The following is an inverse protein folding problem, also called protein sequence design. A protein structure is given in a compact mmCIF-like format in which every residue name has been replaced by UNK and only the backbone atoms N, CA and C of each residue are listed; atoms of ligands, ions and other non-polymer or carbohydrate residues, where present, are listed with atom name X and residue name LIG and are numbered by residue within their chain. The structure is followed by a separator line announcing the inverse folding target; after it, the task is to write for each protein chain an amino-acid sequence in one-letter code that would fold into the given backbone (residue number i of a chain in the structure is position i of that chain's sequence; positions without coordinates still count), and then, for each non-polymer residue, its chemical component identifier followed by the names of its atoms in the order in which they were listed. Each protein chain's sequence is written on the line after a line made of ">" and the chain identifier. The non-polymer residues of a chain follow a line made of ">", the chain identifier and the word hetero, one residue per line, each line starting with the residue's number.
data_IF_280390753492
#
_entry.id   IF_280390753492
#
_cell.length_a   1.000
_cell.length_b   1.000
_cell.length_c   1.000
_cell.angle_alpha   90.00
_cell.angle_beta   90.00
_cell.angle_gamma   90.00
#
_symmetry.space_group_name_H-M   'P 1'
#
loop_
_entity.id
_entity.type
_entity.pdbx_description
1 polymer ?
#
# COMPACT_ATOMS: atom_id res chain seq x y z
N UNK A 1 11.24 -4.01 -17.70
CA UNK A 1 12.54 -2.87 -17.76
C UNK A 1 12.44 -3.47 -16.05
N UNK A 2 14.19 -3.49 -15.75
CA UNK A 2 14.93 -3.74 -14.57
C UNK A 2 14.83 -2.35 -14.26
N UNK A 3 14.29 -1.67 -12.83
CA UNK A 3 14.65 0.15 -13.11
C UNK A 3 15.83 0.07 -11.97
N UNK A 4 17.34 0.91 -12.80
CA UNK A 4 18.58 1.30 -12.41
C UNK A 4 18.50 2.38 -11.16
N UNK A 5 18.20 1.70 -9.88
CA UNK A 5 18.45 2.71 -9.12
C UNK A 5 19.30 3.56 -8.70
N UNK A 6 20.56 2.84 -9.39
CA UNK A 6 22.19 3.51 -9.27
C UNK A 6 22.64 4.46 -10.17
N UNK A 7 21.50 4.69 -10.94
CA UNK A 7 21.96 5.68 -12.29
C UNK A 7 21.69 7.11 -11.55
N UNK A 8 22.82 7.81 -11.86
CA UNK A 8 23.14 9.29 -11.37
C UNK A 8 21.67 10.09 -12.49
N UNK A 9 20.98 11.15 -12.06
CA UNK A 9 20.32 11.63 -12.86
C UNK A 9 20.36 13.24 -13.32
N UNK A 10 21.40 13.72 -12.26
CA UNK A 10 21.60 15.33 -12.03
C UNK A 10 22.50 16.09 -12.73
N UNK A 11 23.71 14.85 -12.81
CA UNK A 11 24.78 15.33 -13.59
C UNK A 11 26.38 14.61 -13.25
N UNK A 12 27.27 14.76 -14.44
CA UNK A 12 28.23 13.76 -13.78
C UNK A 12 29.55 14.79 -12.68
N UNK A 13 29.26 13.79 -11.76
CA UNK A 13 29.97 13.98 -11.07
C UNK A 13 31.51 14.15 -10.91
N UNK A 14 32.53 15.23 -10.62
CA UNK A 14 33.58 14.34 -10.92
C UNK A 14 34.53 14.94 -9.39
N UNK A 15 35.81 14.19 -8.91
CA UNK A 15 36.75 14.28 -7.82
C UNK A 15 37.06 15.54 -7.64
N UNK A 16 37.31 16.87 -7.26
CA UNK A 16 38.03 17.56 -6.88
C UNK A 16 39.69 17.46 -7.00
N UNK A 17 40.44 18.40 -7.43
CA UNK A 17 41.45 17.55 -7.49
C UNK A 17 41.50 18.37 -5.94
N UNK A 18 42.76 17.64 -5.13
CA UNK A 18 43.08 17.81 -3.69
C UNK A 18 44.69 16.93 -3.65
N UNK A 19 45.09 17.85 -2.44
CA UNK A 19 46.77 17.57 -1.92
C UNK A 19 46.63 16.88 -1.02
N UNK A 20 47.29 15.98 -0.47
CA UNK A 20 47.51 15.13 1.07
C UNK A 20 48.40 16.22 2.08
N UNK A 21 47.61 16.17 3.04
CA UNK A 21 47.68 16.96 3.88
C UNK A 21 47.39 18.25 4.03
N UNK A 22 46.05 18.78 3.09
CA UNK A 22 45.77 19.71 2.54
C UNK A 22 44.51 19.87 4.10
N UNK A 23 44.55 21.20 5.00
CA UNK A 23 42.66 21.56 5.27
C UNK A 23 42.07 21.70 4.57
N UNK A 24 40.81 21.00 4.74
CA UNK A 24 39.19 21.22 4.07
C UNK A 24 37.83 21.69 4.93
N UNK A 25 37.59 22.35 4.60
CA UNK A 25 35.94 22.27 5.22
C UNK A 25 35.05 21.49 4.51
N UNK A 26 34.83 20.59 5.81
CA UNK A 26 34.04 19.02 5.09
C UNK A 26 32.11 20.01 5.77
N UNK A 27 31.58 20.09 4.91
CA UNK A 27 30.24 20.62 5.18
C UNK A 27 29.36 19.53 6.62
N UNK A 28 29.64 18.42 6.95
CA UNK A 28 28.95 17.89 7.81
C UNK A 28 29.82 17.67 8.98
N UNK A 29 31.22 17.47 9.15
CA UNK A 29 32.68 17.53 9.97
C UNK A 29 33.41 18.65 9.98
N UNK A 30 33.04 20.04 9.90
CA UNK A 30 33.86 21.03 9.77
C UNK A 30 35.51 20.85 9.26
N UNK A 31 36.33 21.81 9.67
CA UNK A 31 38.02 21.12 9.19
C UNK A 31 38.15 19.93 9.11
N UNK A 32 38.46 19.26 8.32
CA UNK A 32 39.42 18.02 8.23
C UNK A 32 40.37 18.07 7.57
N UNK A 33 41.83 17.32 7.88
CA UNK A 33 43.01 17.07 7.12
C UNK A 33 42.77 15.73 6.16
N UNK A 34 42.96 16.12 4.37
CA UNK A 34 42.59 14.94 3.91
C UNK A 34 44.30 14.19 4.02
N UNK A 35 43.92 12.70 3.94
CA UNK A 35 44.65 11.91 4.23
C UNK A 35 44.74 10.75 3.28
N UNK A 36 43.74 10.41 2.69
CA UNK A 36 43.32 9.43 1.73
C UNK A 36 42.16 9.67 0.81
N UNK A 37 42.16 8.63 -0.70
CA UNK A 37 41.17 8.90 -1.10
C UNK A 37 40.42 7.96 -1.38
N UNK A 38 39.02 7.45 -1.29
CA UNK A 38 38.22 6.27 -1.28
C UNK A 38 38.14 5.26 -2.14
N UNK A 39 37.90 4.09 -2.09
CA UNK A 39 37.76 3.44 -3.40
C UNK A 39 36.83 2.62 -4.44
N UNK A 40 35.40 4.02 -3.87
CA UNK A 40 34.56 4.55 -4.95
C UNK A 40 34.77 4.64 -6.23
N UNK A 41 33.48 4.13 -7.06
CA UNK A 41 33.55 4.54 -8.68
C UNK A 41 34.02 5.19 -9.02
N UNK A 42 33.21 6.68 -7.57
CA UNK A 42 33.95 8.06 -8.22
C UNK A 42 35.04 8.28 -6.72
N UNK A 43 36.34 7.69 -7.03
CA UNK A 43 37.02 8.31 -6.13
C UNK A 43 36.89 9.34 -5.41
N UNK A 44 37.21 9.98 -3.62
CA UNK A 44 36.94 10.84 -3.24
C UNK A 44 37.93 11.24 -1.56
N UNK A 45 38.17 12.53 -1.62
CA UNK A 45 38.84 12.57 -0.46
C UNK A 45 38.51 12.27 1.02
N UNK A 46 39.28 11.63 1.60
CA UNK A 46 39.28 10.93 2.82
C UNK A 46 39.65 12.23 3.84
N UNK A 47 38.99 12.45 4.60
CA UNK A 47 39.40 13.56 5.60
C UNK A 47 39.63 13.07 7.20
N UNK A 48 40.65 13.14 7.50
CA UNK A 48 41.10 13.02 8.78
C UNK A 48 40.54 13.92 9.82
N UNK A 49 39.75 13.71 10.97
CA UNK A 49 39.61 14.49 11.86
C UNK A 49 40.16 13.58 13.27
N UNK A 50 40.68 13.74 14.32
CA UNK A 50 41.34 13.42 14.73
C UNK A 50 41.63 12.04 14.76
N UNK A 51 40.87 11.06 15.29
CA UNK A 51 41.11 9.31 14.94
C UNK A 51 40.21 9.12 13.80
N UNK A 52 38.63 9.73 13.43
CA UNK A 52 38.19 9.51 12.63
C UNK A 52 38.30 9.89 10.87
N UNK A 53 38.70 8.76 10.31
CA UNK A 53 38.12 8.67 8.68
C UNK A 53 37.22 8.76 8.16
N UNK A 54 36.61 9.79 7.26
CA UNK A 54 35.81 9.67 6.58
C UNK A 54 35.56 10.41 5.10
N UNK A 55 35.07 10.34 4.03
CA UNK A 55 35.04 11.45 2.70
C UNK A 55 34.58 12.72 3.21
N UNK A 56 35.48 13.31 2.80
CA UNK A 56 35.32 14.95 3.27
C UNK A 56 33.64 15.01 2.10
N UNK A 57 32.69 16.18 3.13
CA UNK A 57 31.75 16.37 2.06
C UNK A 57 31.45 17.55 1.36
N UNK A 58 32.23 17.68 -0.12
CA UNK A 58 32.18 19.11 -0.42
C UNK A 58 32.35 19.19 -1.61
N UNK A 59 31.92 20.14 -2.56
CA UNK A 59 31.91 20.06 -4.09
C UNK A 59 31.36 19.57 -4.47
N UNK A 60 30.98 18.32 -5.55
CA UNK A 60 30.43 17.93 -6.62
C UNK A 60 29.50 16.80 -5.23
N UNK A 61 29.87 16.35 -4.50
CA UNK A 61 29.46 14.94 -3.67
C UNK A 61 28.92 15.66 -2.72
N UNK A 62 28.49 17.37 -2.46
CA UNK A 62 27.68 18.10 -1.35
C UNK A 62 26.51 18.17 -2.74
N UNK A 63 26.54 18.49 -3.80
CA UNK A 63 25.75 18.75 -5.09
C UNK A 63 25.18 17.69 -5.28
N UNK A 64 25.44 16.12 -5.31
CA UNK A 64 25.24 15.16 -5.33
C UNK A 64 24.05 14.83 -4.31
N UNK A 65 24.45 14.96 -3.17
CA UNK A 65 23.82 14.67 -1.90
C UNK A 65 22.62 15.44 -1.75
N UNK A 66 22.91 16.34 -2.26
CA UNK A 66 20.74 17.43 -2.36
C UNK A 66 20.24 17.27 -3.18
N UNK A 67 20.85 16.18 -4.81
CA UNK A 67 19.90 15.94 -5.68
C UNK A 67 19.92 14.62 -5.93
N UNK A 68 20.70 13.59 -5.74
CA UNK A 68 20.71 12.34 -5.91
C UNK A 68 19.73 11.21 -5.41
N UNK A 69 19.44 10.11 -5.98
CA UNK A 69 19.01 9.07 -4.91
C UNK A 69 20.09 8.87 -4.28
N UNK A 70 19.52 8.48 -2.45
CA UNK A 70 20.36 7.85 -2.08
C UNK A 70 21.33 6.36 -2.13
N UNK A 71 20.53 5.55 -3.14
CA UNK A 71 20.95 4.76 -3.42
C UNK A 71 22.00 4.56 -4.58
N UNK A 72 21.71 5.85 -5.16
CA UNK A 72 22.96 6.02 -6.24
C UNK A 72 24.13 7.12 -5.77
N UNK A 73 23.74 7.49 -4.44
CA UNK A 73 25.23 8.01 -3.47
C UNK A 73 25.91 6.70 -3.05
N UNK A 74 25.72 6.14 -2.25
CA UNK A 74 25.65 4.83 -1.89
C UNK A 74 26.39 4.27 -2.76
N UNK A 75 26.34 3.59 -4.41
CA UNK A 75 26.83 3.04 -4.88
C UNK A 75 27.63 3.59 -5.68
N UNK A 76 27.92 4.79 -5.91
CA UNK A 76 28.95 5.37 -6.67
C UNK A 76 30.14 6.14 -6.32
N UNK A 77 29.84 6.63 -4.26
CA UNK A 77 30.87 7.14 -3.60
C UNK A 77 31.49 5.75 -2.25
N UNK A 78 30.68 4.39 -2.69
CA UNK A 78 31.14 3.19 -1.95
C UNK A 78 30.62 3.21 -0.27
N UNK A 79 29.59 4.66 -0.15
CA UNK A 79 29.02 4.58 1.36
C UNK A 79 28.38 3.80 2.12
N UNK A 80 27.98 4.11 3.43
CA UNK A 80 26.74 3.49 3.89
C UNK A 80 25.34 4.33 3.89
N UNK A 81 24.14 3.67 4.09
CA UNK A 81 23.24 4.72 4.29
C UNK A 81 23.11 5.82 5.29
N UNK A 82 23.70 5.11 6.11
CA UNK A 82 23.90 6.11 7.60
C UNK A 82 24.58 7.32 7.52
N UNK A 83 25.48 7.05 6.54
CA UNK A 83 26.54 8.05 6.06
C UNK A 83 25.77 9.26 5.10
N UNK A 84 24.99 8.58 4.34
CA UNK A 84 24.21 9.50 3.54
C UNK A 84 23.37 10.16 3.98
N UNK A 85 22.49 9.63 5.23
CA UNK A 85 21.75 10.45 6.28
C UNK A 85 22.07 11.80 6.63
N UNK A 86 23.34 10.98 7.39
CA UNK A 86 24.36 11.94 8.30
C UNK A 86 24.65 13.50 7.97
N UNK A 87 25.06 13.11 6.07
CA UNK A 87 25.52 14.30 5.26
C UNK A 87 23.71 14.54 4.79
N UNK A 88 22.74 14.57 4.50
CA UNK A 88 21.49 15.23 4.35
C UNK A 88 21.20 15.73 5.44
N UNK A 89 21.36 15.80 6.89
CA UNK A 89 20.88 16.27 8.05
C UNK A 89 21.49 17.01 8.18
N UNK A 90 23.09 17.06 7.74
CA UNK A 90 23.95 18.11 8.05
C UNK A 90 23.93 19.03 6.33
N UNK A 91 23.28 19.09 5.61
CA UNK A 91 22.87 19.73 4.49
C UNK A 91 21.24 20.43 4.70
N UNK A 92 20.79 19.93 5.60
CA UNK A 92 19.49 20.33 5.38
C UNK A 92 18.32 20.23 4.53
N UNK A 93 19.12 18.44 3.99
CA UNK A 93 18.00 18.01 2.85
C UNK A 93 17.12 16.72 3.49
N UNK A 94 15.81 16.90 3.77
CA UNK A 94 14.83 15.97 4.02
C UNK A 94 14.43 14.61 2.80
N UNK A 95 14.43 15.69 1.36
CA UNK A 95 14.07 15.07 0.29
C UNK A 95 14.70 15.04 -0.76
N UNK A 96 15.33 14.57 -1.80
CA UNK A 96 16.09 15.33 -3.33
C UNK A 96 14.93 15.13 -4.24
N UNK A 97 15.37 15.44 -5.04
CA UNK A 97 14.30 15.02 -6.32
C UNK A 97 14.70 13.83 -6.97
N UNK A 98 15.75 13.56 -6.73
CA UNK A 98 16.05 12.01 -6.97
C UNK A 98 15.32 10.77 -6.68
N UNK A 99 15.29 10.74 -5.45
CA UNK A 99 14.57 10.11 -4.61
C UNK A 99 13.09 9.77 -4.93
N UNK A 100 12.66 11.61 -5.40
CA UNK A 100 11.16 11.46 -6.18
C UNK A 100 11.25 10.36 -7.36
N UNK A 101 12.37 11.11 -8.37
CA UNK A 101 12.46 10.44 -9.73
C UNK A 101 12.55 8.96 -9.76
N UNK A 102 13.13 8.05 -8.89
CA UNK A 102 13.24 6.91 -8.67
C UNK A 102 12.04 6.28 -8.34
N UNK A 103 11.33 6.88 -7.08
CA UNK A 103 10.23 6.82 -6.63
C UNK A 103 9.16 6.69 -7.84
N UNK A 104 9.36 7.63 -9.06
CA UNK A 104 8.13 7.58 -9.62
C UNK A 104 8.46 6.50 -10.97
N UNK A 105 9.85 6.61 -11.39
CA UNK A 105 9.93 4.92 -12.42
C UNK A 105 9.44 3.68 -11.34
N UNK A 106 9.71 3.65 -10.01
CA UNK A 106 8.93 2.32 -9.69
C UNK A 106 7.66 2.40 -9.54
N UNK A 107 6.76 3.82 -9.64
CA UNK A 107 5.20 3.59 -9.37
C UNK A 107 4.67 3.55 -11.11
N UNK A 108 5.13 2.23 -11.84
CA UNK A 108 4.30 1.66 -12.71
C UNK A 108 2.99 1.56 -12.65
N UNK A 109 2.38 1.85 -13.66
CA UNK A 109 0.51 0.80 -13.32
C UNK A 109 0.58 -0.37 -13.23
N UNK A 110 1.54 -1.50 -13.22
CA UNK A 110 1.51 -2.82 -12.90
C UNK A 110 2.59 -3.22 -12.17
N UNK A 111 3.22 -2.14 -11.50
CA UNK A 111 3.68 -1.70 -9.90
C UNK A 111 2.76 -1.89 -9.01
N UNK A 112 1.75 -1.06 -9.26
CA UNK A 112 1.01 -0.11 -8.51
C UNK A 112 -0.15 -1.40 -8.48
N UNK A 113 -0.62 -1.45 -9.44
CA UNK A 113 -1.53 -2.69 -9.31
C UNK A 113 -0.69 -4.11 -8.25
N UNK A 114 0.27 -4.68 -8.57
CA UNK A 114 0.78 -5.46 -7.82
C UNK A 114 0.88 -5.37 -6.13
N UNK A 115 1.37 -3.84 -6.04
CA UNK A 115 1.54 -3.35 -4.83
C UNK A 115 -0.06 -3.13 -3.78
N UNK A 116 -1.09 -2.35 -4.65
CA UNK A 116 -1.92 -2.63 -4.06
C UNK A 116 -3.17 -3.88 -4.06
N UNK A 117 -2.60 -4.47 -5.19
CA UNK A 117 -3.14 -6.30 -4.65
C UNK A 117 -2.37 -6.65 -3.94
N UNK A 118 -1.46 -7.26 -3.28
CA UNK A 118 -0.68 -7.11 -2.33
C UNK A 118 -1.27 -6.48 -0.91
N UNK A 119 -1.36 -5.21 -0.98
CA UNK A 119 -1.86 -4.33 0.40
C UNK A 119 -3.64 -4.75 0.37
N UNK A 120 -4.50 -5.08 -0.14
CA UNK A 120 -5.65 -5.54 -0.49
C UNK A 120 -5.40 -6.61 0.13
N UNK A 121 -4.83 -7.46 0.14
CA UNK A 121 -4.70 -8.95 0.49
C UNK A 121 -4.39 -8.95 1.82
N UNK A 122 -3.46 -8.77 2.08
CA UNK A 122 -3.31 -8.30 3.70
C UNK A 122 -4.62 -7.51 4.80
N UNK A 123 -5.02 -6.54 4.09
CA UNK A 123 -6.13 -5.47 4.71
C UNK A 123 -7.71 -6.77 4.90
N UNK A 124 -7.34 -7.41 3.81
CA UNK A 124 -8.34 -8.36 3.82
C UNK A 124 -8.23 -9.98 4.28
N UNK A 125 -6.87 -10.09 4.74
CA UNK A 125 -6.79 -10.71 6.09
C UNK A 125 -7.87 -11.66 6.89
N UNK A 126 -8.30 -12.73 6.87
CA UNK A 126 -9.60 -12.83 7.82
C UNK A 126 -9.07 -12.77 9.29
N UNK A 127 -7.64 -12.93 10.30
CA UNK A 127 -7.46 -12.52 11.24
C UNK A 127 -7.28 -11.10 11.45
N UNK A 128 -7.09 -10.31 10.87
CA UNK A 128 -7.01 -9.19 11.09
C UNK A 128 -8.55 -8.15 11.01
N UNK A 129 -9.17 -9.09 9.92
CA UNK A 129 -10.81 -8.44 9.76
C UNK A 129 -11.60 -9.02 11.19
N UNK A 130 -10.99 -9.85 11.54
CA UNK A 130 -11.57 -10.58 13.20
C UNK A 130 -11.14 -9.75 13.97
N UNK A 131 -9.59 -9.10 13.74
CA UNK A 131 -9.42 -8.78 15.11
C UNK A 131 -9.86 -6.73 15.05
N UNK A 132 -9.96 -6.53 14.18
CA UNK A 132 -10.47 -5.37 14.01
C UNK A 132 -12.38 -5.41 14.78
N UNK A 133 -13.11 -6.57 14.01
CA UNK A 133 -14.25 -6.72 14.39
C UNK A 133 -14.43 -7.01 16.01
N UNK A 134 -13.82 -7.54 16.78
CA UNK A 134 -14.00 -8.11 17.89
C UNK A 134 -13.49 -6.67 18.81
N UNK A 135 -12.82 -5.37 18.17
CA UNK A 135 -12.41 -4.30 19.14
C UNK A 135 -13.39 -3.10 19.12
N UNK A 136 -14.42 -3.89 17.69
CA UNK A 136 -15.70 -2.36 17.52
C UNK A 136 -16.94 -3.32 17.77
N UNK A 137 -16.83 -4.37 17.68
CA UNK A 137 -18.43 -4.94 18.32
C UNK A 137 -19.15 -4.17 19.69
N UNK A 138 -19.98 -3.97 19.45
CA UNK A 138 -20.93 -3.85 20.52
C UNK A 138 -20.57 -2.12 20.91
N UNK A 139 -19.54 -1.64 20.75
CA UNK A 139 -18.98 0.02 20.69
C UNK A 139 -20.07 1.06 19.97
N UNK A 140 -20.70 1.82 20.57
CA UNK A 140 -21.64 2.47 20.03
C UNK A 140 -20.81 3.53 19.70
N UNK A 141 -21.13 4.27 18.50
CA UNK A 141 -20.67 5.23 17.73
C UNK A 141 -20.45 6.28 18.60
N UNK A 142 -19.27 7.24 19.22
CA UNK A 142 -19.57 8.73 20.06
C UNK A 142 -20.49 9.36 19.54
N UNK A 143 -21.37 10.13 20.55
CA UNK A 143 -22.39 11.14 19.98
C UNK A 143 -21.55 12.32 19.07
N UNK A 144 -20.77 12.92 19.70
CA UNK A 144 -19.76 13.88 18.82
C UNK A 144 -20.08 13.10 17.38
N UNK A 145 -19.64 12.37 17.44
CA UNK A 145 -19.06 11.40 16.09
C UNK A 145 -20.14 11.77 15.19
N UNK A 146 -21.00 11.30 15.38
CA UNK A 146 -22.33 11.53 15.26
C UNK A 146 -23.14 12.29 14.92
N UNK A 147 -23.06 13.23 15.72
CA UNK A 147 -23.19 14.98 15.25
C UNK A 147 -22.24 15.32 13.80
N UNK A 148 -20.77 15.12 13.80
CA UNK A 148 -20.08 15.69 13.09
C UNK A 148 -20.44 15.03 11.74
N UNK A 149 -20.78 13.93 11.61
CA UNK A 149 -21.09 13.05 10.62
C UNK A 149 -22.71 13.55 10.18
N UNK A 150 -23.52 13.95 10.79
CA UNK A 150 -24.73 14.56 10.63
C UNK A 150 -24.22 15.71 9.87
N UNK A 151 -23.80 16.74 10.19
CA UNK A 151 -23.56 17.92 9.80
C UNK A 151 -22.45 17.72 8.13
N UNK A 152 -21.83 17.11 8.38
CA UNK A 152 -21.05 16.78 6.97
C UNK A 152 -21.58 15.90 6.09
N UNK A 153 -22.60 15.61 6.33
CA UNK A 153 -23.71 14.76 5.35
C UNK A 153 -24.76 15.08 4.81
N UNK A 154 -25.33 16.46 5.94
CA UNK A 154 -26.77 17.02 5.66
C UNK A 154 -26.80 17.61 4.03
N UNK A 155 -27.17 17.22 3.71
CA UNK A 155 -27.74 18.13 1.77
C UNK A 155 -26.80 17.62 1.20
N UNK A 156 -25.64 16.49 1.34
CA UNK A 156 -25.08 15.61 0.18
C UNK A 156 -26.10 14.96 -0.55
N UNK A 157 -26.20 15.18 -1.85
CA UNK A 157 -27.05 14.29 -2.77
C UNK A 157 -26.04 13.14 -2.94
N UNK A 158 -26.45 11.98 -3.54
CA UNK A 158 -25.77 10.61 -3.78
C UNK A 158 -25.54 10.57 -5.37
N UNK A 159 -24.64 10.53 -6.00
CA UNK A 159 -24.38 10.86 -7.43
C UNK A 159 -25.13 9.99 -8.05
N UNK A 160 -25.80 10.41 -9.37
CA UNK A 160 -26.68 9.66 -9.97
C UNK A 160 -26.14 7.81 -10.45
N UNK A 161 -24.95 7.91 -10.97
CA UNK A 161 -24.82 6.41 -11.23
C UNK A 161 -25.14 5.87 -9.77
N UNK A 162 -24.71 6.13 -8.60
CA UNK A 162 -25.27 5.40 -7.41
C UNK A 162 -26.64 5.41 -6.95
N UNK A 163 -27.33 6.03 -7.12
CA UNK A 163 -28.81 6.04 -7.33
C UNK A 163 -29.26 5.10 -8.43
N UNK A 164 -28.67 5.57 -9.70
CA UNK A 164 -29.14 4.20 -10.73
C UNK A 164 -29.11 2.41 -10.44
N UNK A 165 -27.69 2.25 -9.49
CA UNK A 165 -27.07 1.43 -8.95
C UNK A 165 -27.96 0.66 -7.80
N UNK A 166 -28.14 1.58 -7.16
CA UNK A 166 -29.57 1.10 -5.80
C UNK A 166 -30.79 0.95 -6.57
N UNK A 167 -31.18 1.47 -7.62
CA UNK A 167 -32.38 1.53 -8.32
C UNK A 167 -32.21 0.07 -8.76
N UNK A 168 -31.07 -0.36 -9.90
CA UNK A 168 -31.54 -1.45 -10.08
C UNK A 168 -31.31 -2.66 -9.38
N UNK A 169 -31.02 -2.78 -8.26
CA UNK A 169 -31.02 -3.71 -6.83
C UNK A 169 -31.80 -3.85 -6.48
N UNK A 170 -32.91 -2.89 -6.26
CA UNK A 170 -33.82 -2.47 -5.20
C UNK A 170 -35.19 -3.27 -6.50
N UNK A 171 -35.11 -3.07 -7.91
CA UNK A 171 -35.95 -3.41 -8.62
C UNK A 171 -35.48 -5.11 -9.13
N UNK A 172 -34.38 -5.44 -8.81
CA UNK A 172 -34.14 -6.72 -9.06
C UNK A 172 -34.76 -7.71 -7.86
N UNK A 173 -34.51 -7.36 -6.73
CA UNK A 173 -34.90 -7.47 -5.40
C UNK A 173 -36.43 -7.34 -5.36
N UNK A 174 -37.44 -6.56 -5.91
CA UNK A 174 -38.82 -5.85 -5.24
C UNK A 174 -38.57 -5.57 -3.86
N UNK A 175 -40.15 -5.97 -3.64
CA UNK A 175 -40.67 -5.77 -2.46
C UNK A 175 -40.27 -6.37 -0.87
N UNK A 176 -39.44 -7.91 -1.84
CA UNK A 176 -39.17 -8.94 -0.91
C UNK A 176 -38.18 -8.15 0.37
N UNK A 177 -38.38 -8.08 1.81
CA UNK A 177 -37.13 -7.69 2.56
C UNK A 177 -36.06 -8.89 2.72
N UNK A 178 -35.02 -8.38 2.82
CA UNK A 178 -33.67 -9.12 3.00
C UNK A 178 -33.38 -10.23 4.32
N UNK A 179 -34.27 -9.79 5.03
CA UNK A 179 -33.77 -10.59 6.40
C UNK A 179 -35.01 -12.73 5.88
N UNK A 180 -35.60 -11.93 4.75
CA UNK A 180 -36.58 -12.93 4.39
C UNK A 180 -36.17 -13.87 3.36
N UNK A 181 -34.62 -13.96 3.03
CA UNK A 181 -33.88 -15.05 1.87
C UNK A 181 -34.23 -14.68 0.43
N UNK A 182 -33.57 -15.87 -0.07
CA UNK A 182 -34.10 -15.95 -1.28
C UNK A 182 -35.15 -16.68 -1.68
N UNK A 183 -36.08 -15.94 -2.58
CA UNK A 183 -37.43 -17.19 -2.90
C UNK A 183 -37.00 -18.56 -3.53
N UNK A 184 -38.06 -19.21 -3.31
CA UNK A 184 -38.20 -20.62 -4.31
C UNK A 184 -38.40 -19.87 -5.61
N UNK A 185 -38.03 -19.92 -6.75
CA UNK A 185 -38.41 -20.00 -8.09
C UNK A 185 -39.53 -21.01 -8.85
N UNK A 186 -40.39 -20.88 -9.85
CA UNK A 186 -40.84 -21.96 -10.32
C UNK A 186 -40.39 -23.32 -10.72
N UNK A 187 -39.56 -23.62 -11.15
CA UNK A 187 -38.08 -24.35 -11.45
C UNK A 187 -37.79 -24.78 -10.31
N UNK A 188 -37.41 -24.29 -9.49
CA UNK A 188 -36.77 -24.49 -8.21
C UNK A 188 -37.68 -25.51 -7.08
N UNK A 189 -39.08 -24.87 -7.48
CA UNK A 189 -39.95 -25.79 -6.75
C UNK A 189 -40.33 -27.16 -7.49
N UNK A 190 -40.23 -27.09 -9.12
CA UNK A 190 -40.14 -28.37 -9.61
C UNK A 190 -39.33 -29.40 -9.04
N UNK A 191 -37.71 -29.11 -9.38
CA UNK A 191 -37.07 -29.59 -8.46
C UNK A 191 -37.43 -30.59 -7.28
N UNK A 192 -37.99 -29.49 -6.80
CA UNK A 192 -38.47 -30.33 -4.98
C UNK A 192 -39.36 -31.10 -5.51
N UNK A 193 -40.28 -30.94 -6.23
CA UNK A 193 -41.16 -32.17 -6.64
C UNK A 193 -40.63 -33.49 -7.33
N UNK A 194 -39.95 -33.33 -7.86
CA UNK A 194 -38.60 -34.72 -8.89
C UNK A 194 -37.92 -35.10 -8.48
N UNK A 195 -36.90 -34.97 -7.72
CA UNK A 195 -35.48 -35.20 -7.66
C UNK A 195 -35.08 -35.23 -6.53
N UNK A 196 -33.99 -36.41 -5.68
CA UNK A 196 -34.28 -36.05 -3.62
C UNK A 196 -33.89 -35.07 -3.49
N UNK A 197 -33.80 -35.10 -2.03
CA UNK A 197 -33.55 -33.32 -1.14
C UNK A 197 -32.19 -33.05 -1.60
N UNK A 198 -31.24 -34.25 -1.02
CA UNK A 198 -29.90 -33.96 -1.51
C UNK A 198 -29.50 -33.32 -3.04
N UNK A 199 -29.99 -33.95 -4.55
CA UNK A 199 -29.68 -33.37 -5.62
C UNK A 199 -29.93 -32.04 -5.85
N UNK A 200 -31.59 -31.73 -5.09
CA UNK A 200 -31.92 -30.42 -5.04
C UNK A 200 -31.30 -29.63 -4.38
N UNK A 201 -30.31 -29.66 -3.39
CA UNK A 201 -29.56 -28.92 -2.24
C UNK A 201 -28.48 -28.81 -3.09
N UNK A 202 -27.78 -29.66 -4.02
CA UNK A 202 -26.66 -29.47 -4.68
C UNK A 202 -26.91 -28.61 -5.69
N UNK A 203 -28.22 -28.23 -6.74
CA UNK A 203 -28.61 -28.00 -7.99
C UNK A 203 -29.17 -26.49 -7.70
N UNK A 204 -29.61 -25.89 -6.49
CA UNK A 204 -30.05 -24.81 -5.67
C UNK A 204 -29.10 -24.02 -5.34
N UNK A 205 -27.82 -25.13 -4.71
CA UNK A 205 -26.97 -24.54 -3.75
C UNK A 205 -27.69 -23.67 -2.08
N UNK A 206 -28.95 -24.43 -1.88
CA UNK A 206 -29.29 -24.34 -0.75
C UNK A 206 -29.20 -25.08 0.50
N UNK A 207 -29.64 -25.27 1.43
CA UNK A 207 -28.70 -26.19 2.60
C UNK A 207 -30.09 -27.30 2.66
N UNK A 208 -29.38 -28.37 3.01
CA UNK A 208 -30.71 -29.64 3.09
C UNK A 208 -31.87 -29.12 4.15
N UNK A 209 -31.68 -28.67 5.11
CA UNK A 209 -32.50 -27.79 6.08
C UNK A 209 -33.49 -27.09 5.49
N UNK A 210 -33.13 -26.18 4.16
CA UNK A 210 -34.05 -25.61 3.17
C UNK A 210 -34.60 -26.06 2.81
N UNK A 211 -34.27 -27.29 2.43
CA UNK A 211 -34.83 -28.06 1.43
C UNK A 211 -35.78 -28.66 1.87
N UNK A 212 -35.69 -29.33 2.93
CA UNK A 212 -36.68 -30.15 3.64
C UNK A 212 -37.95 -29.11 4.53
N UNK A 213 -37.39 -27.43 4.62
CA UNK A 213 -38.39 -26.35 5.22
C UNK A 213 -39.40 -26.06 3.55
N UNK A 214 -38.84 -26.52 2.58
CA UNK A 214 -39.66 -26.09 1.17
C UNK A 214 -40.50 -26.64 1.11
N UNK A 215 -39.92 -27.99 0.74
CA UNK A 215 -40.72 -29.31 0.54
C UNK A 215 -42.32 -29.29 1.71
N UNK A 216 -41.77 -29.14 2.97
CA UNK A 216 -42.96 -28.93 4.10
C UNK A 216 -43.85 -28.05 3.88
N UNK A 217 -43.27 -26.38 3.30
CA UNK A 217 -43.81 -25.35 2.69
C UNK A 217 -44.90 -25.64 1.52
N UNK A 218 -44.61 -26.29 0.75
CA UNK A 218 -45.11 -26.64 -0.29
C UNK A 218 -46.12 -27.94 -0.64
N UNK A 219 -46.24 -28.27 0.86
CA UNK A 219 -47.01 -29.46 1.05
C UNK A 219 -46.46 -30.99 -0.24
N UNK A 220 -45.00 -30.70 0.09
CA UNK A 220 -44.23 -32.02 -0.99
C UNK A 220 -43.76 -33.03 -0.12
N UNK A 221 -44.53 -33.04 1.47
CA UNK A 221 -43.46 -34.53 2.32
C UNK A 221 -45.28 -35.20 2.40
N UNK A 222 -44.50 -36.81 1.67
CA UNK A 222 -45.32 -37.98 2.10
C UNK A 222 -45.97 -37.99 3.21
N UNK A 223 -47.25 -38.00 3.58
CA UNK A 223 -47.83 -38.44 4.62
C UNK A 223 -47.85 -39.96 4.48
N UNK A 224 -47.30 -40.22 6.15
CA UNK A 224 -46.72 -41.96 6.75
C UNK A 224 -48.32 -42.25 7.38
N UNK A 225 -48.88 -42.76 6.50
CA UNK A 225 -50.18 -43.39 7.52
C UNK A 225 -49.34 -44.31 8.27
#
# INVERSE_FOLDING_TARGET
>A
MKIDNTKLRFGNYRSPPFRYGERVDCLARGEVTIWGQSDGRIPWPIGKKVSALSLVLFGDLAKAVRREAAVAVRYWWGVGNRTVWIWRRALGVTQTEGDRNLRQEYMTPKHNRRMTAAATAVADAPERRQKIAKSRRGKPCPPEVIAKLRKANKGKKMSHAVRTKMSEVHKLRGTHPPAAGVPWTAEEIELLRTLRPSEVANRTHRTMTAVYAARRKFGLVRKTD
#
